data_IF_919408304182
#
_entry.id   IF_919408304182
#
_cell.length_a   1.000
_cell.length_b   1.000
_cell.length_c   1.000
_cell.angle_alpha   90.00
_cell.angle_beta   90.00
_cell.angle_gamma   90.00
#
_symmetry.space_group_name_H-M   'P 1'
#
loop_
_entity.id
_entity.type
_entity.pdbx_description
1 polymer ?
#
# COMPACT_ATOMS: atom_id res chain seq x y z
N UNK A 1 9.00 11.89 -5.20
CA UNK A 1 8.34 11.17 -4.55
C UNK A 1 8.03 10.34 -4.66
N UNK A 2 7.07 9.86 -4.96
CA UNK A 2 6.23 8.21 -5.05
C UNK A 2 7.37 7.00 -4.50
N UNK A 3 8.37 7.18 -5.78
CA UNK A 3 9.33 6.34 -5.60
C UNK A 3 10.27 6.01 -4.52
N UNK A 4 10.42 7.15 -3.06
CA UNK A 4 11.32 6.91 -2.39
C UNK A 4 10.32 6.74 -1.46
N UNK A 5 8.88 7.28 -1.18
CA UNK A 5 7.77 6.37 -0.78
C UNK A 5 7.60 4.87 -0.25
N UNK A 6 7.51 4.66 -1.58
CA UNK A 6 7.60 3.40 -1.95
C UNK A 6 9.06 1.97 -1.71
N UNK A 7 10.28 2.58 -1.77
CA UNK A 7 11.40 1.83 -1.24
C UNK A 7 11.78 2.60 0.29
N UNK A 8 10.52 3.04 1.00
CA UNK A 8 10.84 3.21 2.35
C UNK A 8 9.81 2.22 3.12
N UNK A 9 8.73 2.47 2.47
CA UNK A 9 7.81 1.31 2.69
C UNK A 9 8.31 -0.48 3.03
N UNK A 10 8.91 -0.72 1.78
CA UNK A 10 9.27 -2.06 1.40
C UNK A 10 10.34 -2.45 2.57
N UNK A 11 11.37 -0.93 2.59
CA UNK A 11 12.16 -1.64 3.95
C UNK A 11 11.52 -1.59 5.17
N UNK A 12 10.43 -1.08 5.60
CA UNK A 12 10.03 -0.63 6.81
C UNK A 12 9.49 -2.34 7.02
N UNK A 13 8.94 -3.19 5.82
CA UNK A 13 8.60 -4.78 5.97
C UNK A 13 9.92 -5.30 6.17
N UNK A 14 10.75 -5.58 5.33
CA UNK A 14 11.93 -6.17 5.55
C UNK A 14 12.13 -6.29 7.09
N UNK A 15 11.62 -4.92 7.94
CA UNK A 15 12.93 -4.95 9.15
C UNK A 15 12.01 -5.00 10.07
N UNK A 16 10.32 -5.35 9.66
CA UNK A 16 9.96 -5.75 10.40
C UNK A 16 9.68 -6.99 11.26
N UNK A 17 10.11 -7.36 12.63
CA UNK A 17 9.98 -8.72 13.17
C UNK A 17 8.74 -9.23 13.10
N UNK A 18 7.27 -8.76 12.97
CA UNK A 18 6.37 -9.47 12.64
C UNK A 18 5.70 -9.79 11.22
N UNK A 19 6.32 -9.96 10.63
CA UNK A 19 6.24 -10.24 9.01
C UNK A 19 6.33 -11.98 9.23
N UNK A 20 4.86 -12.38 8.43
CA UNK A 20 4.47 -13.93 8.72
C UNK A 20 5.51 -14.91 8.89
N UNK A 21 6.83 -14.65 7.40
CA UNK A 21 7.72 -15.43 7.24
C UNK A 21 8.79 -15.50 8.51
N UNK A 22 8.61 -14.83 9.36
CA UNK A 22 9.51 -14.90 10.39
C UNK A 22 8.94 -15.29 11.60
N UNK A 23 7.82 -15.40 11.89
CA UNK A 23 6.71 -15.79 12.96
C UNK A 23 6.10 -17.39 13.13
N UNK A 24 6.48 -18.16 12.19
CA UNK A 24 6.04 -19.50 12.61
C UNK A 24 6.96 -20.60 11.80
N UNK A 25 8.60 -20.17 11.98
CA UNK A 25 9.79 -21.49 11.73
C UNK A 25 9.08 -22.41 13.01
N UNK A 26 8.74 -23.56 11.96
CA UNK A 26 7.93 -25.00 12.69
C UNK A 26 9.27 -25.55 13.40
N UNK A 27 10.70 -25.01 13.32
CA UNK A 27 11.61 -25.50 13.91
C UNK A 27 12.44 -24.84 15.41
N UNK A 28 11.57 -23.59 15.37
CA UNK A 28 11.84 -23.15 16.52
C UNK A 28 10.84 -23.41 17.69
N UNK A 29 9.80 -24.09 17.02
CA UNK A 29 8.67 -24.55 18.24
C UNK A 29 8.94 -25.91 18.62
N UNK A 30 10.13 -26.75 18.36
CA UNK A 30 10.88 -28.17 18.54
C UNK A 30 11.06 -27.88 19.71
N UNK A 31 10.92 -28.21 21.05
CA UNK A 31 11.28 -28.25 21.96
C UNK A 31 12.75 -28.80 22.32
N UNK A 32 14.23 -28.01 22.75
CA UNK A 32 15.49 -28.60 22.89
C UNK A 32 15.21 -29.96 23.45
N UNK A 33 14.80 -30.74 24.32
CA UNK A 33 14.20 -32.17 24.45
C UNK A 33 14.00 -32.81 23.58
N UNK A 34 13.37 -32.66 22.44
CA UNK A 34 12.97 -33.78 21.47
C UNK A 34 14.08 -33.51 20.10
N UNK A 35 14.87 -32.36 20.32
CA UNK A 35 15.97 -32.42 19.38
C UNK A 35 17.47 -33.06 19.51
N UNK A 36 17.49 -33.18 20.78
CA UNK A 36 18.25 -34.17 21.59
C UNK A 36 17.93 -36.11 21.55
N UNK A 37 16.92 -36.22 21.05
CA UNK A 37 15.82 -37.56 20.80
C UNK A 37 16.44 -37.64 19.50
N UNK A 38 17.00 -36.68 18.39
CA UNK A 38 16.71 -36.98 16.98
C UNK A 38 15.87 -36.68 15.87
N UNK A 39 14.58 -36.26 16.41
CA UNK A 39 13.97 -35.54 15.86
C UNK A 39 14.05 -34.44 15.10
N UNK A 40 14.37 -34.53 13.28
CA UNK A 40 14.74 -33.45 12.94
C UNK A 40 13.28 -33.18 12.05
N UNK A 41 12.48 -33.92 11.61
CA UNK A 41 11.38 -33.63 11.06
C UNK A 41 9.90 -34.01 11.47
N UNK A 42 9.14 -32.83 11.06
CA UNK A 42 7.57 -33.22 11.41
C UNK A 42 6.98 -34.76 11.34
N UNK A 43 7.85 -35.20 10.05
CA UNK A 43 6.78 -36.67 9.60
C UNK A 43 7.17 -37.73 11.12
N UNK A 44 8.56 -37.54 12.22
CA UNK A 44 9.00 -38.26 13.34
C UNK A 44 7.84 -37.92 14.59
N UNK A 45 7.24 -37.28 14.45
CA UNK A 45 5.99 -36.34 15.77
C UNK A 45 4.48 -37.71 15.34
N UNK A 46 4.16 -37.85 13.96
CA UNK A 46 3.55 -38.82 13.83
C UNK A 46 2.94 -40.34 14.16
N UNK A 47 4.39 -41.00 14.00
CA UNK A 47 4.59 -42.12 14.37
C UNK A 47 4.85 -42.53 15.63
N UNK A 48 5.02 -41.65 17.19
CA UNK A 48 5.52 -41.58 18.14
C UNK A 48 3.91 -42.37 18.93
N UNK A 49 3.87 -44.01 18.98
CA UNK A 49 2.98 -44.17 19.58
C UNK A 49 2.79 -44.11 21.38
N UNK A 50 1.58 -43.17 21.49
CA UNK A 50 1.17 -42.62 23.06
C UNK A 50 1.63 -43.59 24.19
N UNK A 51 1.77 -44.89 23.93
CA UNK A 51 1.54 -45.78 24.96
C UNK A 51 2.40 -46.09 26.11
N UNK A 52 4.10 -45.48 25.97
CA UNK A 52 4.48 -45.40 27.24
C UNK A 52 5.11 -43.68 27.48
N UNK A 53 4.19 -43.50 28.14
CA UNK A 53 4.78 -42.12 29.60
C UNK A 53 4.54 -42.73 31.01
N UNK A 54 5.42 -42.49 31.85
CA UNK A 54 5.12 -42.97 32.63
C UNK A 54 4.54 -41.74 33.73
N UNK A 55 3.20 -42.45 34.15
CA UNK A 55 2.87 -41.36 35.28
C UNK A 55 4.01 -40.58 36.56
N UNK A 56 4.35 -39.48 36.36
CA UNK A 56 4.65 -38.56 37.60
C UNK A 56 4.02 -37.71 38.05
N UNK A 57 3.82 -38.36 39.37
CA UNK A 57 2.95 -37.95 40.25
C UNK A 57 3.96 -36.95 41.43
N UNK A 58 3.81 -35.63 41.42
CA UNK A 58 4.58 -35.12 41.99
C UNK A 58 4.41 -33.53 41.70
N UNK A 59 4.62 -32.14 42.35
CA UNK A 59 4.01 -31.34 42.48
C UNK A 59 4.32 -30.04 41.52
N UNK A 60 3.14 -29.12 41.21
CA UNK A 60 3.12 -28.50 40.04
C UNK A 60 5.25 -27.17 40.49
N UNK A 61 6.03 -27.53 40.23
CA UNK A 61 7.44 -26.39 39.97
C UNK A 61 7.16 -26.20 38.56
N UNK A 62 6.95 -24.79 38.17
CA UNK A 62 7.25 -24.02 37.44
C UNK A 62 8.43 -24.07 36.86
N UNK A 63 9.24 -24.50 36.06
CA UNK A 63 10.53 -24.11 35.54
C UNK A 63 10.77 -23.30 35.95
N UNK A 64 11.89 -22.76 36.97
CA UNK A 64 12.33 -21.53 37.40
C UNK A 64 13.41 -21.37 36.20
N UNK A 65 13.24 -20.43 35.60
CA UNK A 65 13.84 -19.95 34.29
C UNK A 65 15.71 -19.26 34.56
N UNK A 66 16.41 -20.25 34.32
CA UNK A 66 17.40 -20.17 35.06
C UNK A 66 18.09 -18.39 34.71
N UNK A 67 18.53 -17.00 35.14
CA UNK A 67 18.87 -16.00 35.48
C UNK A 67 19.80 -15.68 33.99
N UNK A 68 20.47 -16.82 33.57
CA UNK A 68 21.09 -16.32 32.38
C UNK A 68 20.24 -16.42 31.16
N UNK A 69 18.86 -17.11 31.30
CA UNK A 69 17.80 -17.54 29.90
C UNK A 69 17.07 -16.05 30.50
N UNK A 70 16.91 -15.63 31.49
CA UNK A 70 15.91 -14.76 31.42
C UNK A 70 16.77 -13.49 31.05
N UNK A 71 17.93 -13.48 31.28
CA UNK A 71 19.11 -12.04 30.44
C UNK A 71 19.02 -12.36 28.84
N UNK A 72 19.21 -13.32 28.46
CA UNK A 72 18.88 -13.74 27.22
C UNK A 72 17.93 -12.81 26.24
N UNK A 73 16.58 -13.65 26.84
CA UNK A 73 15.02 -13.15 26.76
C UNK A 73 15.06 -11.48 26.80
N UNK A 74 15.90 -11.02 27.99
CA UNK A 74 15.29 -9.74 27.69
C UNK A 74 16.41 -9.04 26.87
N UNK A 75 17.69 -9.00 26.56
CA UNK A 75 18.08 -8.54 24.95
C UNK A 75 17.64 -8.85 23.73
N UNK A 76 17.10 -10.10 23.92
CA UNK A 76 16.22 -10.13 22.52
C UNK A 76 15.03 -9.68 22.27
N UNK A 77 14.61 -9.51 23.48
CA UNK A 77 13.17 -8.34 23.60
C UNK A 77 13.63 -7.18 23.17
N UNK A 78 14.60 -6.57 23.93
CA UNK A 78 14.79 -5.60 23.43
C UNK A 78 15.27 -4.96 22.23
N UNK A 79 16.06 -5.84 21.52
CA UNK A 79 16.24 -5.92 20.01
C UNK A 79 15.14 -6.09 19.34
N UNK A 80 14.15 -7.03 19.25
CA UNK A 80 12.78 -6.74 18.55
C UNK A 80 12.03 -5.35 19.15
N UNK A 81 11.91 -4.58 20.12
CA UNK A 81 11.73 -3.50 20.20
C UNK A 81 12.39 -2.77 19.41
N UNK A 82 13.77 -2.43 19.58
CA UNK A 82 14.20 -1.18 18.52
C UNK A 82 14.26 -1.85 17.11
N UNK A 83 13.66 -2.78 16.44
CA UNK A 83 13.68 -3.41 15.28
C UNK A 83 12.47 -2.28 15.00
N UNK A 84 11.36 -3.09 15.56
CA UNK A 84 10.16 -2.33 15.95
C UNK A 84 10.20 -0.89 15.24
N UNK A 85 10.74 -0.51 16.58
CA UNK A 85 10.52 1.00 16.46
C UNK A 85 11.12 1.96 15.17
N UNK A 86 11.99 0.96 14.78
CA UNK A 86 12.86 1.64 13.52
C UNK A 86 12.10 1.23 12.23
N UNK A 87 11.22 0.35 11.88
CA UNK A 87 10.32 -0.47 10.90
C UNK A 87 9.15 0.73 11.34
N UNK A 88 8.41 1.12 12.19
CA UNK A 88 7.38 1.92 12.47
C UNK A 88 7.92 3.67 12.29
N UNK A 89 8.99 4.01 12.29
CA UNK A 89 9.76 5.02 12.04
C UNK A 89 9.90 5.36 9.97
N UNK A 90 10.31 3.99 9.37
CA UNK A 90 10.57 4.01 8.79
C UNK A 90 9.03 4.19 8.00
N UNK A 91 8.07 3.37 8.35
CA UNK A 91 6.68 4.01 7.68
C UNK A 91 5.84 4.84 7.58
N UNK A 92 6.06 5.80 9.13
CA UNK A 92 5.91 7.13 9.26
C UNK A 92 6.44 7.82 8.20
N UNK A 93 7.91 7.73 7.60
CA UNK A 93 8.18 8.77 6.69
C UNK A 93 8.00 8.03 5.44
N UNK A 94 7.41 6.71 5.20
CA UNK A 94 6.83 6.31 3.84
C UNK A 94 5.78 7.32 3.28
N UNK A 95 5.24 6.85 4.16
CA UNK A 95 3.10 7.69 4.28
C UNK A 95 3.41 9.30 4.51
N UNK A 96 4.46 10.05 4.77
CA UNK A 96 4.69 11.34 4.96
C UNK A 96 5.18 12.08 3.56
N UNK A 97 6.00 11.05 3.01
CA UNK A 97 6.57 11.16 1.64
C UNK A 97 5.44 10.89 0.71
N UNK A 98 4.91 10.06 0.61
CA UNK A 98 3.35 9.84 -0.16
C UNK A 98 2.42 10.64 -0.08
N UNK A 99 1.86 10.57 1.26
CA UNK A 99 0.94 12.02 1.21
C UNK A 99 1.41 13.19 0.46
N UNK A 100 2.60 13.50 0.62
CA UNK A 100 3.31 14.75 -0.29
C UNK A 100 3.22 14.63 -1.68
N UNK A 101 3.50 13.66 -1.86
CA UNK A 101 3.16 13.08 -3.22
C UNK A 101 1.93 13.40 -4.02
N UNK A 102 1.22 11.98 -3.64
CA UNK A 102 -0.62 12.59 -3.85
C UNK A 102 -0.77 13.93 -3.93
N UNK A 103 -0.17 14.53 -2.64
CA UNK A 103 -1.25 16.18 -2.74
C UNK A 103 -0.67 16.54 -4.03
N UNK A 104 0.61 16.90 -4.09
CA UNK A 104 1.60 17.53 -5.41
C UNK A 104 0.99 16.81 -6.92
N UNK A 105 0.50 15.68 -6.93
CA UNK A 105 0.36 14.80 -8.13
C UNK A 105 -1.12 15.02 -8.45
N UNK A 106 -2.06 15.60 -7.51
CA UNK A 106 -3.22 16.01 -8.03
C UNK A 106 -2.93 17.44 -8.20
N UNK A 107 -2.28 18.42 -7.87
CA UNK A 107 -2.61 19.32 -8.52
C UNK A 107 -1.82 19.41 -9.20
N UNK A 108 -1.06 18.86 -9.84
CA UNK A 108 -0.11 18.48 -11.18
C UNK A 108 -1.07 17.48 -12.35
N UNK A 109 -2.25 17.24 -11.64
CA UNK A 109 -2.89 16.13 -12.17
C UNK A 109 -2.33 15.12 -13.12
N UNK A 110 -1.14 14.58 -12.47
CA UNK A 110 -0.27 13.36 -12.73
C UNK A 110 -0.69 12.44 -12.47
N UNK A 111 -2.30 11.88 -13.00
CA UNK A 111 -3.34 10.41 -12.66
C UNK A 111 -2.71 9.34 -11.99
N UNK A 112 -1.35 8.93 -13.00
CA UNK A 112 -0.77 8.15 -12.85
C UNK A 112 -0.10 7.65 -11.67
N UNK A 113 0.69 8.70 -10.81
CA UNK A 113 1.76 8.72 -9.48
C UNK A 113 0.24 8.76 -8.34
N UNK A 114 -1.06 9.54 -9.20
CA UNK A 114 -2.11 9.35 -7.94
C UNK A 114 -2.26 8.19 -7.89
N UNK A 115 -2.68 7.51 -8.84
CA UNK A 115 -3.45 6.12 -8.50
C UNK A 115 -2.29 4.95 -7.67
N UNK A 116 -0.66 4.82 -8.29
CA UNK A 116 0.21 4.28 -7.75
C UNK A 116 0.50 4.54 -6.16
N UNK A 117 0.90 6.14 -5.96
CA UNK A 117 0.48 6.35 -4.45
C UNK A 117 -0.54 5.72 -3.75
N UNK A 118 -1.55 5.90 -3.97
CA UNK A 118 -2.73 5.62 -3.60
C UNK A 118 -2.94 4.27 -2.99
N UNK A 119 -2.46 3.42 -3.56
CA UNK A 119 -2.36 1.94 -3.70
C UNK A 119 -1.67 1.66 -3.04
N UNK A 120 0.01 2.26 -2.67
CA UNK A 120 1.04 2.11 -1.66
C UNK A 120 0.15 2.74 -0.44
N UNK A 121 -0.15 3.37 -0.19
CA UNK A 121 -0.50 4.61 0.92
C UNK A 121 -1.99 3.73 1.39
N UNK A 122 -2.80 3.17 0.64
CA UNK A 122 -3.33 1.93 1.45
C UNK A 122 -2.70 0.86 2.07
N UNK A 123 -1.97 0.08 1.79
CA UNK A 123 -1.07 -1.00 2.28
C UNK A 123 -0.40 -0.36 3.36
N UNK A 124 0.40 0.70 3.40
CA UNK A 124 0.77 1.65 4.59
C UNK A 124 -0.34 1.96 5.83
N UNK A 125 -1.64 2.04 5.31
CA UNK A 125 -2.52 2.53 6.41
C UNK A 125 -3.40 1.33 6.86
N UNK A 126 -3.66 0.64 6.18
CA UNK A 126 -4.95 -0.40 6.25
C UNK A 126 -5.31 -1.33 7.36
N UNK A 127 -3.73 -1.50 8.43
CA UNK A 127 -3.84 -2.50 9.61
C UNK A 127 -4.06 -1.22 10.23
N UNK A 128 -3.92 0.21 10.60
CA UNK A 128 -3.76 0.93 11.11
C UNK A 128 -4.95 1.96 11.82
N UNK A 129 -5.57 2.63 10.22
CA UNK A 129 -6.62 3.27 10.25
C UNK A 129 -7.60 2.65 8.90
N UNK A 130 -8.28 1.93 9.01
CA UNK A 130 -9.09 1.06 7.80
C UNK A 130 -10.08 2.22 7.11
N UNK A 131 -10.38 3.44 7.74
CA UNK A 131 -11.41 4.02 7.49
C UNK A 131 -10.62 5.23 6.04
N UNK A 132 -9.38 5.85 6.70
CA UNK A 132 -8.22 5.99 5.88
C UNK A 132 -7.80 5.77 4.75
N UNK A 133 -7.55 4.13 5.05
CA UNK A 133 -6.89 3.48 3.70
C UNK A 133 -8.37 3.69 2.66
N UNK A 134 -9.50 3.00 3.22
CA UNK A 134 -10.76 3.14 2.40
C UNK A 134 -10.83 4.43 1.67
N UNK A 135 -10.21 5.66 1.85
CA UNK A 135 -10.26 6.93 1.43
C UNK A 135 -9.54 7.07 0.02
N UNK A 136 -8.21 6.54 0.60
CA UNK A 136 -6.80 6.56 -0.22
C UNK A 136 -7.65 5.37 -1.33
N UNK A 137 -8.28 4.28 -0.98
CA UNK A 137 -8.69 3.37 -2.35
C UNK A 137 -9.74 4.30 -3.23
N UNK A 138 -10.58 4.35 -2.81
CA UNK A 138 -11.27 5.78 -3.20
C UNK A 138 -10.91 6.47 -4.32
N UNK A 139 -9.73 7.10 -4.09
CA UNK A 139 -8.83 7.74 -4.65
C UNK A 139 -7.88 7.05 -5.98
N UNK A 140 -7.88 5.83 -5.79
CA UNK A 140 -6.53 4.64 -6.46
C UNK A 140 -8.24 4.64 -7.66
N UNK A 141 -9.23 4.57 -6.95
CA UNK A 141 -10.29 3.28 -8.58
C UNK A 141 -10.55 4.83 -9.15
N UNK A 142 -10.88 6.15 -8.78
CA UNK A 142 -11.09 7.09 -9.13
C UNK A 142 -10.09 6.99 -10.34
N UNK A 143 -8.83 7.27 -9.72
CA UNK A 143 -7.46 7.32 -10.66
C UNK A 143 -7.57 6.72 -11.92
N UNK A 144 -7.78 5.38 -11.80
CA UNK A 144 -7.68 4.43 -12.38
C UNK A 144 -9.23 4.82 -13.39
N UNK A 145 -10.29 4.79 -12.95
CA UNK A 145 -11.36 5.37 -14.07
C UNK A 145 -11.04 6.55 -14.88
N UNK A 146 -10.62 7.58 -14.34
CA UNK A 146 -10.23 8.47 -14.78
C UNK A 146 -8.59 8.28 -16.61
N UNK A 147 -8.41 7.74 -15.89
CA UNK A 147 -7.08 6.72 -16.21
C UNK A 147 -7.52 6.44 -17.64
N UNK A 148 -8.28 5.47 -17.48
CA UNK A 148 -8.91 4.43 -18.53
C UNK A 148 -10.05 5.17 -19.57
N UNK A 149 -10.93 6.40 -19.01
CA UNK A 149 -12.08 7.15 -19.73
C UNK A 149 -10.60 7.95 -20.47
N UNK A 150 -9.68 8.62 -19.66
CA UNK A 150 -9.12 9.09 -20.84
C UNK A 150 -8.49 8.65 -22.16
N UNK A 151 -8.12 7.50 -22.28
CA UNK A 151 -7.39 6.37 -22.91
C UNK A 151 -8.71 6.33 -23.87
N UNK A 152 -10.25 5.85 -23.68
CA UNK A 152 -11.46 6.06 -24.50
C UNK A 152 -11.55 6.52 -24.95
N UNK A 153 -11.66 8.13 -24.62
CA UNK A 153 -11.38 9.63 -25.08
C UNK A 153 -10.47 9.28 -25.72
N UNK A 154 -9.19 9.75 -26.01
CA UNK A 154 -8.44 9.46 -26.90
C UNK A 154 -8.06 8.36 -28.11
N UNK A 155 -8.87 7.22 -27.84
CA UNK A 155 -9.27 6.46 -28.89
C UNK A 155 -10.68 6.45 -29.92
N UNK A 156 -11.34 7.06 -29.54
CA UNK A 156 -12.68 8.09 -29.47
C UNK A 156 -12.05 9.15 -30.73
N UNK A 157 -11.39 10.03 -30.47
CA UNK A 157 -10.96 11.13 -30.69
C UNK A 157 -9.26 10.92 -31.68
N UNK A 158 -9.13 10.20 -32.67
CA UNK A 158 -7.93 9.72 -33.34
C UNK A 158 -7.45 10.87 -33.93
N UNK A 159 -8.18 11.59 -34.94
CA UNK A 159 -7.97 12.09 -35.37
C UNK A 159 -8.01 14.31 -34.80
N UNK A 160 -6.74 14.44 -34.83
CA UNK A 160 -6.51 15.98 -34.47
C UNK A 160 -7.39 17.08 -35.19
N UNK A 161 -7.52 16.65 -36.60
CA UNK A 161 -8.34 17.99 -37.40
C UNK A 161 -9.90 17.95 -37.23
N UNK A 162 -10.15 16.88 -36.40
CA UNK A 162 -11.45 17.01 -36.73
C UNK A 162 -12.75 17.53 -35.73
N UNK A 163 -11.66 17.85 -34.80
CA UNK A 163 -12.12 19.03 -33.61
C UNK A 163 -11.37 19.76 -33.17
N UNK A 164 -11.44 20.42 -32.56
CA UNK A 164 -10.56 21.98 -31.54
C UNK A 164 -10.37 20.78 -30.55
N UNK A 165 -11.04 20.46 -29.85
CA UNK A 165 -11.16 18.99 -28.43
C UNK A 165 -10.39 18.64 -28.74
N UNK A 166 -9.95 17.53 -30.24
CA UNK A 166 -8.71 16.59 -30.27
C UNK A 166 -7.45 17.17 -30.19
N UNK A 167 -7.78 18.59 -31.11
CA UNK A 167 -6.08 18.89 -31.35
C UNK A 167 -5.99 19.56 -30.46
N UNK A 168 -6.40 19.91 -28.80
CA UNK A 168 -6.11 20.41 -27.95
C UNK A 168 -5.47 19.22 -26.67
N UNK A 169 -6.42 18.16 -26.85
CA UNK A 169 -5.86 16.78 -26.33
C UNK A 169 -4.73 16.00 -26.32
N UNK A 170 -4.64 15.63 -28.39
CA UNK A 170 -3.56 15.13 -28.40
C UNK A 170 -2.62 15.69 -28.23
N UNK A 171 -2.23 17.52 -28.12
CA UNK A 171 -1.12 18.63 -28.06
C UNK A 171 -0.78 18.14 -26.49
N UNK A 172 -1.62 18.24 -25.76
CA UNK A 172 -1.59 17.83 -24.10
C UNK A 172 -0.70 16.82 -24.05
N UNK A 173 -1.23 15.32 -24.39
CA UNK A 173 -0.71 14.02 -24.26
C UNK A 173 0.76 13.98 -24.95
N UNK A 174 1.27 14.83 -26.36
CA UNK A 174 2.20 14.98 -26.82
C UNK A 174 3.03 15.78 -25.34
N UNK A 175 2.90 17.25 -25.02
CA UNK A 175 3.49 17.71 -24.21
C UNK A 175 3.69 16.33 -22.55
N UNK A 176 3.13 16.03 -22.41
CA UNK A 176 3.57 15.02 -21.49
C UNK A 176 4.40 13.92 -21.37
N UNK A 177 3.88 12.95 -22.94
CA UNK A 177 4.93 11.92 -23.28
C UNK A 177 6.73 12.80 -23.55
N UNK A 178 6.57 13.89 -24.26
CA UNK A 178 7.94 14.59 -24.13
C UNK A 178 8.56 15.42 -22.79
N UNK A 179 8.00 15.67 -21.72
CA UNK A 179 7.88 16.42 -20.78
C UNK A 179 9.25 16.42 -20.01
N UNK A 180 9.80 15.05 -20.10
CA UNK A 180 11.41 14.70 -19.65
C UNK A 180 12.64 15.28 -20.42
N UNK A 181 12.58 15.29 -22.14
CA UNK A 181 13.48 15.71 -22.54
C UNK A 181 12.97 17.13 -22.87
N UNK A 182 11.73 17.62 -23.19
CA UNK A 182 11.62 19.04 -23.83
C UNK A 182 11.24 20.53 -22.37
N UNK A 183 11.13 19.79 -21.22
CA UNK A 183 10.67 20.42 -20.05
C UNK A 183 9.60 21.51 -20.00
N UNK A 184 8.75 21.09 -21.17
CA UNK A 184 7.56 21.48 -20.76
C UNK A 184 5.99 21.65 -20.60
N UNK A 185 6.15 20.69 -19.63
CA UNK A 185 5.20 20.16 -18.70
C UNK A 185 4.75 21.10 -17.60
N UNK A 186 5.50 22.11 -17.09
CA UNK A 186 5.47 23.22 -16.51
C UNK A 186 5.36 24.32 -17.38
N UNK A 187 5.22 24.78 -18.71
CA UNK A 187 5.38 25.60 -19.76
C UNK A 187 4.08 26.49 -19.49
N UNK A 188 3.75 27.71 -19.93
CA UNK A 188 2.66 28.59 -20.15
C UNK A 188 1.47 27.94 -21.17
N UNK A 189 2.57 27.21 -22.59
CA UNK A 189 1.41 26.84 -23.24
C UNK A 189 0.64 25.26 -22.58
N UNK A 190 1.02 24.29 -21.96
CA UNK A 190 0.27 23.79 -20.91
C UNK A 190 -0.84 24.28 -20.34
N UNK A 191 -0.13 25.30 -19.48
CA UNK A 191 -1.53 26.03 -18.74
C UNK A 191 -2.45 26.55 -19.85
N UNK A 192 -2.43 27.07 -20.68
CA UNK A 192 -3.31 27.54 -21.35
C UNK A 192 -3.99 26.30 -21.95
N UNK A 193 -3.42 25.56 -22.50
CA UNK A 193 -4.37 24.38 -23.19
C UNK A 193 -5.39 23.82 -21.76
N UNK A 194 -4.84 23.52 -20.72
CA UNK A 194 -5.69 22.51 -19.94
C UNK A 194 -6.52 24.00 -19.15
N UNK A 195 -5.71 25.17 -19.37
CA UNK A 195 -7.26 26.27 -19.22
C UNK A 195 -8.57 26.18 -19.71
N UNK A 196 -8.62 26.01 -21.13
CA UNK A 196 -9.22 26.23 -22.41
C UNK A 196 -10.01 24.57 -22.50
N UNK A 197 -9.44 23.35 -22.14
CA UNK A 197 -9.99 22.32 -21.97
C UNK A 197 -10.90 22.50 -20.89
N UNK A 198 -10.68 22.97 -19.55
CA UNK A 198 -11.68 23.20 -18.51
C UNK A 198 -12.56 23.67 -18.39
N UNK A 199 -12.71 25.13 -19.58
CA UNK A 199 -13.49 26.04 -19.40
C UNK A 199 -14.72 25.67 -20.02
N UNK A 200 -13.99 25.45 -21.50
CA UNK A 200 -15.12 24.49 -22.81
C UNK A 200 -15.12 23.28 -22.45
N UNK A 201 -14.64 22.43 -22.38
CA UNK A 201 -15.66 21.30 -22.08
C UNK A 201 -15.39 20.31 -20.71
N UNK A 202 -16.45 20.17 -20.80
CA UNK A 202 -17.39 19.28 -19.44
C UNK A 202 -16.67 18.35 -19.25
N UNK A 203 -16.53 17.41 -20.23
CA UNK A 203 -15.99 15.41 -20.31
C UNK A 203 -14.29 16.05 -20.25
N UNK A 204 -13.82 16.99 -20.26
CA UNK A 204 -12.41 17.12 -19.68
C UNK A 204 -12.51 17.66 -18.08
N UNK A 205 -12.99 18.22 -17.42
CA UNK A 205 -13.20 18.31 -15.96
C UNK A 205 -14.16 17.13 -15.49
N UNK A 206 -14.72 16.48 -15.75
CA UNK A 206 -15.12 15.07 -15.74
C UNK A 206 -13.50 14.14 -15.48
N UNK A 207 -12.98 14.46 -16.06
CA UNK A 207 -11.70 13.53 -16.07
C UNK A 207 -10.48 13.89 -14.66
N UNK A 208 -10.92 15.21 -14.74
CA UNK A 208 -9.71 15.74 -13.52
C UNK A 208 -10.27 14.98 -12.12
N UNK A 209 -9.37 14.88 -11.42
CA UNK A 209 -9.05 14.35 -10.17
C UNK A 209 -9.48 16.04 -8.81
N UNK A 210 -10.58 16.13 -8.06
CA UNK A 210 -10.16 17.06 -7.78
C UNK A 210 -9.23 16.49 -6.18
N UNK A 211 -8.37 17.90 -5.86
CA UNK A 211 -7.37 18.21 -4.84
C UNK A 211 -7.72 17.72 -3.12
N UNK A 212 -9.18 17.77 -2.71
CA UNK A 212 -10.08 17.50 -1.98
C UNK A 212 -10.79 16.17 -2.08
N UNK A 213 -10.15 15.33 -2.95
CA UNK A 213 -11.28 14.14 -3.06
C UNK A 213 -11.42 13.63 -2.17
N UNK A 214 -10.11 13.92 -1.15
CA UNK A 214 -9.55 12.36 0.75
C UNK A 214 -11.40 12.71 1.77
N UNK A 215 -11.94 14.66 1.23
CA UNK A 215 -12.83 15.11 2.02
C UNK A 215 -14.13 13.87 1.53
N UNK A 216 -14.08 13.44 0.79
CA UNK A 216 -15.40 12.83 -0.05
C UNK A 216 -16.54 12.19 1.18
N UNK A 217 -15.84 12.16 2.37
CA UNK A 217 -16.83 11.61 3.08
C UNK A 217 -17.48 12.96 4.04
N UNK A 218 -17.14 14.05 4.10
CA UNK A 218 -17.60 15.17 4.96
C UNK A 218 -19.36 15.74 4.15
N UNK A 219 -19.09 15.18 2.34
CA UNK A 219 -20.69 15.15 1.61
C UNK A 219 -21.38 14.14 1.61
N UNK A 220 -21.31 13.33 2.42
CA UNK A 220 -22.10 11.62 2.41
C UNK A 220 -22.80 11.92 3.40
N UNK A 221 -24.08 11.57 3.41
CA UNK A 221 -25.02 11.62 4.59
C UNK A 221 -24.82 10.36 5.45
N UNK A 222 -24.68 10.63 7.00
CA UNK A 222 -24.48 9.38 7.53
C UNK A 222 -25.61 8.27 7.46
N UNK A 223 -26.77 8.09 6.88
CA UNK A 223 -27.30 7.04 6.45
C UNK A 223 -26.91 6.39 5.42
N UNK A 224 -26.01 6.61 4.67
CA UNK A 224 -25.33 5.59 3.41
C UNK A 224 -23.83 5.06 3.74
N UNK A 225 -23.81 4.01 3.25
CA UNK A 225 -22.72 2.96 3.56
C UNK A 225 -22.12 2.67 1.85
N UNK A 226 -21.07 2.35 1.87
CA UNK A 226 -20.36 2.51 0.54
C UNK A 226 -19.27 1.97 0.35
N UNK A 227 -19.62 0.95 -0.17
CA UNK A 227 -17.99 -0.10 -0.41
C UNK A 227 -17.16 0.21 -1.91
N UNK A 228 -16.30 0.39 -1.18
CA UNK A 228 -14.58 0.56 -2.81
C UNK A 228 -14.66 -0.94 -2.83
N UNK A 229 -14.34 -1.31 -4.07
CA UNK A 229 -13.78 -2.64 -4.38
C UNK A 229 -12.73 -2.25 -5.54
N UNK A 230 -11.80 -2.84 -5.10
CA UNK A 230 -10.84 -2.53 -6.59
C UNK A 230 -9.64 -4.06 -6.37
N UNK A 231 -9.36 -3.98 -7.36
CA UNK A 231 -8.42 -5.00 -7.71
C UNK A 231 -7.07 -4.01 -7.89
N UNK A 232 -6.12 -5.45 -7.63
CA UNK A 232 -4.56 -4.73 -7.59
C UNK A 232 -4.47 -4.87 -9.04
N UNK A 233 -2.97 -4.04 -9.84
CA UNK A 233 -3.42 -3.98 -10.90
C UNK A 233 -2.83 -5.27 -11.71
N UNK A 234 -2.43 -5.98 -11.02
CA UNK A 234 -1.92 -7.91 -11.21
C UNK A 234 -3.39 -8.60 -11.54
N UNK A 235 -4.41 -8.12 -10.86
CA UNK A 235 -5.78 -8.62 -10.75
C UNK A 235 -5.52 -10.09 -9.68
N UNK A 236 -4.52 -10.29 -9.18
CA UNK A 236 -4.41 -11.21 -7.82
C UNK A 236 -5.24 -11.00 -6.53
N UNK A 237 -5.01 -9.64 -6.25
CA UNK A 237 -5.64 -9.15 -5.28
C UNK A 237 -7.11 -8.28 -5.36
N UNK A 238 -8.04 -8.49 -4.58
CA UNK A 238 -9.36 -8.10 -4.16
C UNK A 238 -9.42 -7.03 -2.97
N UNK A 239 -9.05 -5.46 -2.71
CA UNK A 239 -8.91 -4.80 -1.87
C UNK A 239 -10.68 -4.27 -1.81
N UNK A 240 -10.77 -4.23 -0.60
CA UNK A 240 -11.97 -3.85 0.08
C UNK A 240 -11.78 -2.88 1.23
N UNK A 241 -13.21 -2.05 1.21
CA UNK A 241 -13.01 -0.60 2.09
C UNK A 241 -14.52 -0.05 2.47
N UNK A 242 -15.24 -0.48 3.66
CA UNK A 242 -16.10 0.38 3.65
C UNK A 242 -16.28 1.54 4.72
N UNK A 243 -17.15 2.53 4.12
CA UNK A 243 -17.30 3.89 4.67
C UNK A 243 -18.95 4.21 4.85
#
# INVERSE_FOLDING_TARGET
MYLLGRCLRIRSEETNPDDPKHQWSVESLIPEMLREVGVQSSSDLLTASVDELPEVDGPQNQPELSTKQMQRLSNQAKELITSTEFSNLLLSQATEVLAQSINMALHVQAIEVVSSASLEMVECCAQLNPQTATLYLALHQSAEASRSMKELVMSSVSDPSTSQFAALLHQETWLMQNSVTTGLDSSSMRKNILKILSENFTSWKRLQLTPNHLDLMKDIPPAFNIVVLQHSPDKQTLYCGVM
#
